data_IF_894637337673
#
_entry.id   IF_894637337673
#
_cell.length_a   1.000
_cell.length_b   1.000
_cell.length_c   1.000
_cell.angle_alpha   90.00
_cell.angle_beta   90.00
_cell.angle_gamma   90.00
#
_symmetry.space_group_name_H-M   'P 1'
#
loop_
_entity.id
_entity.type
_entity.pdbx_description
1 polymer ?
#
# COMPACT_ATOMS: atom_id res chain seq x y z
N UNK A 1 -4.28 14.74 -14.27
CA UNK A 1 -5.44 14.83 -13.17
C UNK A 1 -5.97 13.11 -13.04
N UNK A 2 -5.93 13.30 -11.59
CA UNK A 2 -5.80 11.34 -11.08
C UNK A 2 -7.23 11.90 -10.55
N UNK A 3 -7.86 10.58 -11.70
CA UNK A 3 -9.20 10.14 -11.23
C UNK A 3 -9.37 8.78 -10.67
N UNK A 4 -10.59 8.59 -10.00
CA UNK A 4 -10.83 7.30 -8.91
C UNK A 4 -10.85 6.24 -10.12
N UNK A 5 -10.86 5.19 -10.06
CA UNK A 5 -11.44 4.09 -10.75
C UNK A 5 -12.59 3.68 -10.41
N UNK A 6 -12.80 3.54 -11.52
CA UNK A 6 -14.70 3.51 -11.88
C UNK A 6 -15.07 1.82 -10.93
N UNK A 7 -14.84 1.48 -10.02
CA UNK A 7 -15.36 0.62 -8.90
C UNK A 7 -16.00 0.71 -7.77
N UNK A 8 -16.53 0.13 -7.28
CA UNK A 8 -17.80 0.14 -6.43
C UNK A 8 -16.45 0.01 -4.73
N UNK A 9 -16.56 0.86 -3.57
CA UNK A 9 -16.01 0.50 -2.44
C UNK A 9 -15.80 -0.82 -2.44
N UNK A 10 -14.69 -1.44 -1.77
CA UNK A 10 -14.61 -2.38 -1.03
C UNK A 10 -14.63 -3.90 -1.73
N UNK A 11 -14.11 -3.57 -3.57
CA UNK A 11 -14.52 -4.73 -3.96
C UNK A 11 -13.63 -5.71 -4.21
N UNK A 12 -12.18 -5.31 -4.12
CA UNK A 12 -11.03 -6.75 -3.87
C UNK A 12 -10.57 -7.10 -2.74
N UNK A 13 -9.75 -7.79 -2.31
CA UNK A 13 -9.31 -8.82 -1.60
C UNK A 13 -7.84 -8.28 -1.43
N UNK A 14 -7.50 -8.87 -2.81
CA UNK A 14 -5.98 -8.18 -3.16
C UNK A 14 -6.10 -7.30 -4.59
N UNK A 15 -4.73 -6.33 -4.43
CA UNK A 15 -4.48 -5.34 -5.02
C UNK A 15 -2.54 -5.94 -5.56
N UNK A 16 -2.53 -6.12 -7.13
CA UNK A 16 -0.89 -6.32 -7.08
C UNK A 16 -0.51 -4.71 -7.57
N UNK A 17 0.05 -3.95 -7.33
CA UNK A 17 0.69 -2.56 -7.76
C UNK A 17 2.44 -3.06 -8.06
N UNK A 18 2.62 -2.80 -9.19
CA UNK A 18 4.17 -3.41 -9.90
C UNK A 18 4.47 -1.57 -10.92
N UNK A 19 5.18 -1.11 -10.11
CA UNK A 19 5.91 0.08 -10.92
C UNK A 19 4.97 1.04 -10.62
N UNK A 20 4.02 1.19 -10.17
CA UNK A 20 2.70 2.27 -10.11
C UNK A 20 3.20 3.44 -10.11
N UNK A 21 3.54 3.52 -8.68
CA UNK A 21 3.95 5.11 -8.13
C UNK A 21 5.22 5.59 -8.89
N UNK A 22 6.14 4.58 -9.67
CA UNK A 22 7.36 5.42 -10.07
C UNK A 22 6.91 5.48 -11.53
N UNK A 23 5.74 4.79 -11.83
CA UNK A 23 4.79 5.23 -13.39
C UNK A 23 4.52 6.37 -13.19
N UNK A 24 3.64 6.89 -12.11
CA UNK A 24 2.50 7.75 -11.96
C UNK A 24 3.04 8.86 -11.07
N UNK A 25 4.09 8.59 -11.26
CA UNK A 25 5.38 10.22 -9.93
C UNK A 25 4.93 11.93 -10.75
N UNK A 26 4.67 11.72 -11.60
CA UNK A 26 4.47 13.09 -12.21
C UNK A 26 2.79 13.53 -12.22
N UNK A 27 2.07 12.95 -12.29
CA UNK A 27 0.22 12.80 -12.96
C UNK A 27 -0.28 12.60 -11.64
N UNK A 28 -0.07 11.80 -10.34
CA UNK A 28 -0.46 11.88 -9.35
C UNK A 28 0.28 11.81 -8.03
N UNK A 29 -0.09 11.93 -6.93
CA UNK A 29 0.49 11.68 -5.82
C UNK A 29 0.13 10.29 -5.34
N UNK A 30 1.46 10.07 -4.38
CA UNK A 30 1.19 8.57 -3.47
C UNK A 30 -0.27 8.54 -3.02
N UNK A 31 -0.43 9.98 -1.96
CA UNK A 31 -1.35 9.72 -1.52
C UNK A 31 -2.95 9.48 -2.13
N UNK A 32 -3.10 10.58 -3.11
CA UNK A 32 -4.34 10.16 -3.90
C UNK A 32 -4.50 8.36 -4.27
N UNK A 33 -3.24 8.02 -4.62
CA UNK A 33 -3.37 6.45 -5.02
C UNK A 33 -3.40 5.64 -4.14
N UNK A 34 -3.08 5.72 -2.75
CA UNK A 34 -3.21 5.15 -2.00
C UNK A 34 -4.50 5.07 -1.13
N UNK A 35 -4.90 6.46 -1.18
CA UNK A 35 -6.43 6.73 -0.84
C UNK A 35 -7.51 5.81 -1.80
N UNK A 36 -7.40 6.19 -3.17
CA UNK A 36 -8.22 5.39 -3.88
C UNK A 36 -8.12 3.59 -3.75
N UNK A 37 -6.56 3.30 -3.12
CA UNK A 37 -6.67 1.68 -2.96
C UNK A 37 -7.57 1.44 -1.46
N UNK A 38 -7.47 2.28 -0.52
CA UNK A 38 -8.05 1.99 0.29
C UNK A 38 -9.44 1.68 0.51
N UNK A 39 -10.00 2.87 -0.83
CA UNK A 39 -11.72 2.89 -0.64
C UNK A 39 -11.70 1.74 -1.75
N UNK A 40 -11.03 0.95 -2.71
CA UNK A 40 -11.76 -0.14 -3.00
C UNK A 40 -11.18 -1.64 -2.73
N UNK A 41 -10.52 -1.48 -1.45
CA UNK A 41 -10.09 -2.95 -0.88
C UNK A 41 -10.49 -2.74 0.24
N UNK A 42 -11.25 -4.34 0.34
CA UNK A 42 -12.15 -4.47 1.66
C UNK A 42 -11.07 -4.58 3.02
N UNK A 43 -11.58 -4.46 4.26
CA UNK A 43 -11.20 -4.76 5.57
C UNK A 43 -10.10 -6.03 4.96
N UNK A 44 -9.46 -6.12 5.77
CA UNK A 44 -8.16 -7.18 5.90
C UNK A 44 -7.79 -7.65 4.26
N UNK A 45 -7.87 -7.25 3.45
CA UNK A 45 -7.56 -7.04 2.03
C UNK A 45 -5.79 -6.46 2.08
N UNK A 46 -4.97 -7.49 1.01
CA UNK A 46 -3.86 -7.37 1.28
C UNK A 46 -3.71 -6.23 -0.07
N UNK A 47 -2.44 -5.76 -0.11
CA UNK A 47 -1.81 -4.80 -1.28
C UNK A 47 -0.14 -5.33 -1.14
N UNK A 48 0.39 -5.83 -2.68
CA UNK A 48 1.64 -5.97 -2.80
C UNK A 48 2.15 -5.18 -3.52
N UNK A 49 3.09 -4.16 -2.76
CA UNK A 49 3.68 -3.31 -4.14
C UNK A 49 4.89 -3.58 -4.62
N UNK A 50 5.18 -3.67 -5.54
CA UNK A 50 6.85 -3.97 -6.18
C UNK A 50 7.26 -2.79 -6.81
N UNK A 51 8.24 -1.59 -6.28
CA UNK A 51 9.13 -0.65 -6.68
C UNK A 51 10.31 -0.37 -6.33
N UNK A 52 11.25 0.76 -6.58
CA UNK A 52 12.15 0.88 -6.07
C UNK A 52 12.09 1.24 -4.88
N UNK A 53 12.98 1.33 -4.01
CA UNK A 53 13.38 1.18 -2.56
C UNK A 53 13.15 2.55 -2.03
N UNK A 54 13.39 3.80 -2.76
CA UNK A 54 13.33 5.20 -2.28
C UNK A 54 11.79 5.25 -2.30
N UNK A 55 10.93 4.67 -3.44
CA UNK A 55 9.57 4.84 -3.86
C UNK A 55 8.86 4.23 -2.44
N UNK A 56 9.03 2.92 -2.27
CA UNK A 56 8.74 1.95 -1.29
C UNK A 56 8.68 2.36 -0.19
N UNK A 57 9.49 3.68 0.65
CA UNK A 57 9.66 3.74 1.66
C UNK A 57 8.76 5.10 1.99
N UNK A 58 8.88 5.85 1.12
CA UNK A 58 7.47 6.69 1.06
C UNK A 58 6.05 5.95 1.24
N UNK A 59 5.83 5.18 0.29
CA UNK A 59 4.52 4.50 0.22
C UNK A 59 4.45 3.59 1.48
N UNK A 60 5.27 3.39 2.17
CA UNK A 60 5.25 2.61 3.66
C UNK A 60 5.19 3.52 4.53
N UNK A 61 5.36 4.96 4.76
CA UNK A 61 5.06 5.87 5.36
C UNK A 61 3.52 6.06 5.67
N UNK A 62 2.89 6.49 4.30
CA UNK A 62 1.82 6.54 4.01
C UNK A 62 1.01 5.87 4.64
N UNK A 63 1.31 4.05 3.98
CA UNK A 63 0.39 3.06 4.62
C UNK A 63 0.27 2.96 6.22
N UNK A 64 1.52 3.47 6.81
CA UNK A 64 1.47 3.11 8.09
C UNK A 64 0.56 4.40 8.86
N UNK A 65 0.84 5.27 8.01
CA UNK A 65 -0.30 6.71 8.75
C UNK A 65 -1.94 6.28 8.50
N UNK A 66 -1.93 5.24 7.50
CA UNK A 66 -3.42 5.19 6.72
C UNK A 66 -3.66 3.58 8.03
N UNK A 67 -2.91 3.34 8.85
CA UNK A 67 -2.72 2.65 9.98
C UNK A 67 -2.95 1.10 9.12
N UNK A 68 -2.14 0.91 7.97
CA UNK A 68 -1.95 -0.44 7.71
C UNK A 68 -0.85 -1.50 7.88
N UNK A 69 -1.05 -2.54 7.97
CA UNK A 69 0.29 -3.56 8.34
C UNK A 69 1.47 -3.72 7.53
N UNK A 70 2.22 -3.16 7.37
CA UNK A 70 3.52 -3.38 6.52
C UNK A 70 4.52 -4.18 6.38
N UNK A 71 4.88 -5.18 5.84
CA UNK A 71 6.21 -6.09 5.80
C UNK A 71 7.01 -5.88 4.62
N UNK A 72 8.73 -4.93 4.73
CA UNK A 72 9.01 -4.73 3.22
C UNK A 72 9.84 -6.13 3.61
N UNK A 73 10.81 -6.64 2.33
CA UNK A 73 11.19 -8.06 2.18
C UNK A 73 12.16 -7.54 0.48
N UNK A 74 13.16 -8.17 0.45
CA UNK A 74 13.97 -7.97 -0.38
C UNK A 74 13.41 -8.60 -1.50
N UNK A 75 13.93 -8.56 -2.81
CA UNK A 75 13.40 -9.05 -4.42
C UNK A 75 13.76 -10.72 -4.22
N UNK A 76 13.24 -11.01 -5.01
CA UNK A 76 13.65 -12.98 -5.29
C UNK A 76 14.60 -13.14 -5.59
N UNK A 77 15.35 -12.56 -6.37
CA UNK A 77 16.75 -12.53 -7.17
C UNK A 77 18.11 -12.02 -6.14
N UNK A 78 17.66 -11.43 -5.14
CA UNK A 78 18.53 -11.15 -4.05
C UNK A 78 18.44 -10.00 -3.35
N UNK A 79 19.35 -9.63 -2.28
CA UNK A 79 19.17 -8.17 -1.70
C UNK A 79 19.58 -7.29 -2.15
N UNK A 80 20.93 -7.17 -3.06
CA UNK A 80 21.81 -6.38 -3.81
C UNK A 80 21.08 -5.40 -4.62
N UNK A 81 19.46 -5.98 -5.25
CA UNK A 81 18.42 -5.16 -6.30
C UNK A 81 18.14 -4.49 -5.35
N UNK A 82 17.96 -3.14 -6.04
CA UNK A 82 16.77 -1.63 -5.73
C UNK A 82 15.58 -1.72 -5.83
N UNK A 83 14.92 -2.38 -6.65
CA UNK A 83 13.68 -2.99 -6.04
C UNK A 83 13.71 -4.11 -5.31
N UNK A 84 12.53 -3.59 -4.68
CA UNK A 84 11.74 -4.57 -3.31
C UNK A 84 10.69 -4.54 -2.85
N UNK A 85 9.92 -5.74 -2.67
CA UNK A 85 8.37 -6.13 -2.08
C UNK A 85 7.74 -5.43 -0.69
N UNK A 86 7.02 -4.84 -1.07
CA UNK A 86 6.09 -4.52 0.32
C UNK A 86 5.17 -5.18 0.49
N UNK A 87 4.57 -5.64 1.11
CA UNK A 87 3.35 -6.35 1.42
C UNK A 87 2.57 -4.92 2.38
N UNK A 88 1.35 -4.98 2.43
CA UNK A 88 0.93 -4.53 3.03
C UNK A 88 -0.57 -4.68 3.51
N UNK A 89 -1.40 -4.55 4.93
CA UNK A 89 -2.67 -5.84 4.61
C UNK A 89 -3.21 -4.02 5.55
N UNK A 90 -4.79 -3.94 4.76
CA UNK A 90 -5.01 -2.69 5.36
C UNK A 90 -6.42 -3.56 6.81
N UNK A 91 -5.96 -2.70 7.77
CA UNK A 91 -6.55 -3.47 9.28
C UNK A 91 -8.28 -3.20 9.30
N UNK A 92 -8.88 -3.90 9.88
CA UNK A 92 -9.88 -3.98 10.12
C UNK A 92 -10.65 -2.54 11.22
N UNK A 93 -11.15 -2.08 11.21
CA UNK A 93 -11.27 -0.65 11.79
C UNK A 93 -12.44 -1.00 12.55
N UNK A 94 -12.60 -1.09 13.87
CA UNK A 94 -14.08 -0.75 14.66
C UNK A 94 -13.67 0.46 15.85
N UNK A 95 -14.91 0.89 16.29
CA UNK A 95 -14.91 1.94 17.16
C UNK A 95 -14.57 1.04 18.75
N UNK A 96 -13.77 1.18 19.20
CA UNK A 96 -13.14 0.71 20.18
C UNK A 96 -12.03 -0.23 20.55
N UNK A 97 -11.29 -0.62 19.57
CA UNK A 97 -9.73 -1.24 19.52
C UNK A 97 -8.88 -0.98 20.69
N UNK A 98 -8.62 -1.15 21.72
CA UNK A 98 -8.14 -1.29 22.91
C UNK A 98 -7.08 -1.90 22.56
N UNK A 99 -5.71 -1.76 21.57
CA UNK A 99 -5.11 -2.38 21.04
C UNK A 99 -3.66 -1.65 22.40
N UNK A 100 -3.42 -2.73 23.53
CA UNK A 100 -2.39 -2.80 24.08
C UNK A 100 -1.24 -2.79 23.15
N UNK A 101 -0.30 -1.82 22.80
CA UNK A 101 1.16 -1.88 22.39
C UNK A 101 1.42 -2.64 23.01
N UNK A 102 2.02 -4.15 22.90
CA UNK A 102 3.22 -4.98 23.37
C UNK A 102 4.59 -4.21 22.41
N UNK A 103 5.46 -4.00 22.95
CA UNK A 103 7.19 -3.20 22.61
C UNK A 103 7.50 -3.96 21.71
#
# INVERSE_FOLDING_TARGET
RCEAFSTYPRTYDLIHANGLFSLYKNECTAEDILLEMDRILRPEGAVIFRDQVGVLKQVKRLAKAMRWNTKMVDHEDGPLISEKVLYAVKRYWVAGDNTTSTD
#
